data_IF_162679646227
#
_entry.id   IF_162679646227
#
_cell.length_a   1.000
_cell.length_b   1.000
_cell.length_c   1.000
_cell.angle_alpha   90.00
_cell.angle_beta   90.00
_cell.angle_gamma   90.00
#
_symmetry.space_group_name_H-M   'P 1'
#
loop_
_entity.id
_entity.type
_entity.pdbx_description
1 polymer ?
#
# COMPACT_ATOMS: atom_id res chain seq x y z
N UNK A 1 -24.57 11.55 22.37
CA UNK A 1 -25.61 11.19 21.57
C UNK A 1 -24.58 10.36 20.23
N UNK A 2 -25.01 9.61 20.11
CA UNK A 2 -24.27 8.57 18.86
C UNK A 2 -25.04 9.09 17.58
N UNK A 3 -23.79 9.95 16.64
CA UNK A 3 -24.16 10.15 15.15
C UNK A 3 -25.44 9.18 15.02
N UNK A 4 -26.33 9.18 13.92
CA UNK A 4 -26.59 8.22 12.85
C UNK A 4 -25.74 7.67 12.11
N UNK A 5 -25.49 6.39 12.00
CA UNK A 5 -24.98 5.60 11.49
C UNK A 5 -24.75 6.72 9.58
N UNK A 6 -23.89 6.52 8.84
CA UNK A 6 -23.83 7.37 8.02
C UNK A 6 -23.10 6.40 7.00
N UNK A 7 -22.90 6.27 5.43
CA UNK A 7 -22.65 5.40 4.26
C UNK A 7 -21.55 6.09 3.66
N UNK A 8 -20.48 5.66 3.70
CA UNK A 8 -18.87 6.33 3.53
C UNK A 8 -18.49 5.35 2.42
N UNK A 9 -18.73 5.75 1.34
CA UNK A 9 -17.80 4.97 -0.18
C UNK A 9 -16.52 5.04 -0.30
N UNK A 10 -16.23 4.13 -0.43
CA UNK A 10 -14.51 3.81 -1.04
C UNK A 10 -14.50 2.63 -2.24
N UNK A 11 -13.35 3.18 -2.90
CA UNK A 11 -13.07 2.89 -4.23
C UNK A 11 -12.60 1.21 -3.97
N UNK A 12 -12.61 0.38 -4.55
CA UNK A 12 -11.94 -1.22 -4.66
C UNK A 12 -10.77 -1.09 -6.00
N UNK A 13 -10.24 0.20 -6.07
CA UNK A 13 -9.53 -0.28 -7.57
C UNK A 13 -8.44 -0.69 -7.03
N UNK A 14 -7.50 -0.30 -5.70
CA UNK A 14 -6.47 -1.04 -5.84
C UNK A 14 -6.89 -2.45 -5.11
N UNK A 15 -7.87 -2.66 -4.35
CA UNK A 15 -8.47 -3.88 -4.14
C UNK A 15 -8.23 -4.94 -4.87
N UNK A 16 -8.85 -4.52 -6.00
CA UNK A 16 -9.10 -5.49 -7.37
C UNK A 16 -7.64 -6.01 -7.89
N UNK A 17 -6.43 -5.83 -7.09
CA UNK A 17 -4.92 -6.11 -8.00
C UNK A 17 -4.79 -7.57 -7.39
N UNK A 18 -3.99 -8.31 -8.01
CA UNK A 18 -4.22 -9.44 -7.97
C UNK A 18 -2.87 -10.18 -6.46
N UNK A 19 -1.75 -8.53 -7.02
CA UNK A 19 -0.81 -8.41 -6.37
C UNK A 19 -1.37 -7.56 -5.19
N UNK A 20 -1.74 -7.88 -3.81
CA UNK A 20 -1.30 -6.65 -2.95
C UNK A 20 -0.52 -5.69 -3.10
N UNK A 21 -0.79 -4.52 -2.96
CA UNK A 21 -0.17 -3.25 -3.19
C UNK A 21 -0.43 -2.33 -1.06
N UNK A 22 0.93 -1.87 -0.98
CA UNK A 22 0.63 -1.04 0.49
C UNK A 22 -0.85 0.26 0.21
N UNK A 23 -1.53 0.17 -0.73
CA UNK A 23 -2.74 0.82 -1.16
C UNK A 23 -3.40 0.04 -0.63
N UNK A 24 -3.79 -1.00 -1.08
CA UNK A 24 -4.59 -2.14 -0.82
C UNK A 24 -4.82 -2.18 0.60
N UNK A 25 -3.56 -2.65 1.03
CA UNK A 25 -3.78 -2.39 2.53
C UNK A 25 -4.46 -1.32 3.48
N UNK A 26 -3.76 0.32 2.77
CA UNK A 26 -4.58 1.00 3.12
C UNK A 26 -5.83 0.47 3.34
N UNK A 27 -6.47 0.57 1.94
CA UNK A 27 -7.88 0.61 1.93
C UNK A 27 -8.71 -0.95 2.50
N UNK A 28 -8.53 -1.63 2.87
CA UNK A 28 -8.32 -2.93 3.90
C UNK A 28 -8.86 -2.35 4.98
N UNK A 29 -7.59 -1.51 5.41
CA UNK A 29 -7.41 -1.54 6.96
C UNK A 29 -8.45 0.16 7.17
N UNK A 30 -8.75 0.77 6.02
CA UNK A 30 -9.82 2.35 6.07
C UNK A 30 -11.24 1.47 6.89
N UNK A 31 -11.39 0.78 5.46
CA UNK A 31 -12.55 0.64 5.72
C UNK A 31 -13.43 -0.70 7.12
N UNK A 32 -12.21 -1.13 7.68
CA UNK A 32 -12.38 -1.85 8.80
C UNK A 32 -12.51 -0.79 9.73
N UNK A 33 -11.53 0.29 10.10
CA UNK A 33 -11.92 1.76 10.54
C UNK A 33 -12.81 2.30 10.82
N UNK A 34 -13.31 2.58 9.30
CA UNK A 34 -15.04 3.45 9.02
C UNK A 34 -16.03 1.93 10.23
N UNK A 35 -15.99 1.22 9.76
CA UNK A 35 -17.13 0.26 10.40
C UNK A 35 -17.22 0.55 11.44
N UNK A 36 -15.72 0.38 12.65
CA UNK A 36 -15.39 0.16 14.05
C UNK A 36 -15.66 1.98 14.23
N UNK A 37 -15.88 2.93 13.44
CA UNK A 37 -16.41 3.96 14.28
C UNK A 37 -18.02 4.10 14.17
N UNK A 38 -18.89 2.98 13.47
CA UNK A 38 -20.10 2.81 13.52
C UNK A 38 -20.87 3.54 12.32
N UNK A 39 -20.04 3.86 11.07
CA UNK A 39 -20.37 4.11 10.00
C UNK A 39 -20.37 2.90 8.52
N UNK A 40 -21.48 2.88 7.83
CA UNK A 40 -21.90 2.03 6.98
C UNK A 40 -20.76 2.08 5.34
N UNK A 41 -19.85 0.72 5.31
CA UNK A 41 -19.20 1.18 4.36
C UNK A 41 -19.75 0.48 2.98
N UNK A 42 -19.43 1.29 1.79
CA UNK A 42 -20.19 0.97 0.60
C UNK A 42 -18.60 1.14 -0.63
N UNK A 43 -18.41 -0.03 -0.81
CA UNK A 43 -17.09 -0.59 -1.77
C UNK A 43 -17.66 -0.11 -3.74
N UNK A 44 -17.26 0.66 -4.45
CA UNK A 44 -17.33 0.58 -5.41
C UNK A 44 -16.24 -0.36 -6.32
N UNK A 45 -17.11 -0.75 -7.20
CA UNK A 45 -15.83 -1.72 -8.12
C UNK A 45 -16.04 -1.47 -9.52
N UNK A 46 -14.98 -1.87 -10.18
CA UNK A 46 -15.28 -1.42 -11.73
C UNK A 46 -14.88 -3.05 -12.63
N UNK A 47 -15.49 -3.94 -12.26
CA UNK A 47 -15.51 -5.18 -12.57
C UNK A 47 -16.03 -5.13 -13.79
N UNK A 48 -16.22 -6.13 -14.97
CA UNK A 48 -16.55 -6.45 -16.22
C UNK A 48 -17.39 -7.37 -16.01
N UNK A 49 -18.18 -7.45 -14.94
CA UNK A 49 -19.32 -8.54 -14.92
C UNK A 49 -20.53 -8.35 -15.54
N UNK A 50 -21.70 -9.12 -15.49
CA UNK A 50 -22.66 -9.34 -16.66
C UNK A 50 -23.29 -8.29 -15.57
N UNK A 51 -24.12 -6.91 -15.45
CA UNK A 51 -25.08 -6.47 -15.31
C UNK A 51 -26.29 -6.65 -15.39
N UNK A 52 -26.66 -8.00 -15.66
CA UNK A 52 -27.73 -8.62 -15.17
C UNK A 52 -28.87 -8.15 -14.41
N UNK A 53 -30.12 -8.29 -14.80
CA UNK A 53 -31.51 -7.97 -13.96
C UNK A 53 -31.87 -8.42 -12.90
N UNK A 54 -31.09 -9.97 -12.62
CA UNK A 54 -31.36 -10.94 -11.80
C UNK A 54 -30.36 -10.63 -10.90
N UNK A 55 -30.63 -10.73 -9.68
CA UNK A 55 -30.02 -9.86 -8.62
C UNK A 55 -28.37 -11.28 -8.61
N UNK A 56 -29.24 -12.92 -8.36
CA UNK A 56 -28.18 -14.06 -8.12
C UNK A 56 -27.13 -13.73 -9.32
N UNK A 57 -27.96 -13.70 -10.53
CA UNK A 57 -26.54 -13.72 -11.59
C UNK A 57 -25.75 -12.51 -11.74
N UNK A 58 -26.07 -11.47 -10.80
CA UNK A 58 -25.21 -10.29 -10.49
C UNK A 58 -24.14 -11.01 -10.19
N UNK A 59 -24.52 -11.28 -8.67
CA UNK A 59 -23.49 -12.01 -7.38
C UNK A 59 -22.99 -13.00 -7.91
N UNK A 60 -23.07 -13.68 -8.98
CA UNK A 60 -22.15 -14.79 -9.20
C UNK A 60 -21.51 -14.17 -10.25
N UNK A 61 -21.79 -13.47 -11.11
CA UNK A 61 -20.80 -12.52 -12.17
C UNK A 61 -19.79 -12.01 -11.76
N UNK A 62 -19.87 -11.06 -10.20
CA UNK A 62 -19.03 -9.79 -9.90
C UNK A 62 -17.92 -11.05 -9.52
N UNK A 63 -18.33 -12.28 -8.62
CA UNK A 63 -17.11 -13.02 -7.91
C UNK A 63 -16.05 -14.19 -8.91
N UNK A 64 -17.26 -14.33 -10.05
CA UNK A 64 -16.84 -15.22 -11.51
C UNK A 64 -15.57 -14.31 -11.60
N UNK A 65 -14.18 -14.55 -11.36
CA UNK A 65 -12.49 -13.98 -12.24
C UNK A 65 -12.80 -13.92 -13.21
N UNK A 66 -12.83 -15.01 -14.35
CA UNK A 66 -12.54 -16.22 -15.23
C UNK A 66 -13.91 -15.46 -16.26
N UNK A 67 -15.04 -15.20 -15.89
CA UNK A 67 -16.25 -14.44 -16.96
C UNK A 67 -15.58 -13.13 -17.55
N UNK A 68 -14.70 -12.45 -17.41
CA UNK A 68 -14.42 -11.38 -17.71
C UNK A 68 -13.24 -11.41 -18.57
N UNK A 69 -14.52 -11.47 -20.12
CA UNK A 69 -13.79 -10.60 -21.33
C UNK A 69 -13.11 -10.07 -21.31
N UNK A 70 -11.99 -9.69 -21.87
CA UNK A 70 -10.93 -8.38 -22.20
C UNK A 70 -10.77 -8.52 -23.93
N UNK A 71 -11.54 -7.35 -24.36
CA UNK A 71 -11.75 -6.99 -25.81
C UNK A 71 -10.13 -7.38 -26.37
N UNK A 72 -10.14 -7.85 -27.51
CA UNK A 72 -8.87 -7.18 -28.66
C UNK A 72 -7.79 -6.42 -28.57
N UNK A 73 -7.21 -5.95 -28.84
CA UNK A 73 -6.34 -4.52 -29.10
C UNK A 73 -7.45 -3.47 -29.64
N UNK A 74 -8.13 -3.68 -30.94
CA UNK A 74 -8.80 -2.84 -31.79
C UNK A 74 -9.71 -2.09 -31.49
N UNK A 75 -10.61 -3.46 -30.33
CA UNK A 75 -11.77 -3.32 -29.30
C UNK A 75 -11.45 -2.60 -27.99
N UNK A 76 -10.35 -2.35 -27.56
CA UNK A 76 -9.87 -1.35 -26.54
C UNK A 76 -9.79 0.13 -26.96
N UNK A 77 -9.20 0.44 -28.21
CA UNK A 77 -9.01 1.74 -28.42
C UNK A 77 -10.42 2.15 -28.86
N UNK A 78 -11.29 1.43 -29.75
CA UNK A 78 -12.88 2.07 -30.26
C UNK A 78 -13.84 1.98 -28.39
N UNK A 79 -13.31 1.35 -27.69
CA UNK A 79 -14.13 1.36 -26.63
C UNK A 79 -13.71 2.83 -25.18
N UNK A 80 -12.12 2.49 -25.43
CA UNK A 80 -11.49 4.29 -24.95
C UNK A 80 -11.99 5.25 -25.24
N UNK A 81 -12.30 5.51 -26.76
CA UNK A 81 -12.65 6.31 -27.79
C UNK A 81 -14.22 6.78 -27.09
N UNK A 82 -15.27 5.60 -26.91
CA UNK A 82 -16.45 6.03 -26.66
C UNK A 82 -16.79 6.17 -25.27
N UNK A 83 -15.56 5.93 -24.13
CA UNK A 83 -15.56 5.89 -22.43
C UNK A 83 -14.87 7.28 -22.49
N UNK A 84 -14.33 7.88 -23.01
CA UNK A 84 -13.84 9.53 -23.78
C UNK A 84 -15.51 10.71 -24.14
N UNK A 85 -15.69 10.14 -24.98
CA UNK A 85 -17.28 10.83 -25.32
C UNK A 85 -17.86 11.31 -23.76
N UNK A 86 -18.51 9.72 -23.82
CA UNK A 86 -19.35 9.35 -22.58
C UNK A 86 -18.86 10.25 -21.14
N UNK A 87 -17.90 10.69 -20.78
CA UNK A 87 -17.04 11.05 -19.61
C UNK A 87 -18.17 12.10 -18.62
N UNK A 88 -18.64 12.92 -19.73
CA UNK A 88 -19.58 14.10 -19.14
C UNK A 88 -20.86 13.76 -18.46
N UNK A 89 -21.02 12.93 -19.15
CA UNK A 89 -22.52 12.51 -18.79
C UNK A 89 -22.65 12.00 -17.50
N UNK A 90 -21.63 11.68 -16.82
CA UNK A 90 -21.54 10.63 -15.23
C UNK A 90 -21.41 9.08 -15.54
N UNK A 91 -21.48 8.45 -14.48
CA UNK A 91 -21.79 6.85 -14.89
C UNK A 91 -22.39 6.38 -13.52
N UNK A 92 -23.52 5.55 -13.71
CA UNK A 92 -24.58 4.83 -12.65
C UNK A 92 -23.62 3.54 -12.57
N UNK A 93 -23.36 3.65 -11.10
CA UNK A 93 -23.22 2.14 -10.60
C UNK A 93 -24.53 1.38 -10.32
N UNK A 94 -24.12 0.56 -10.01
CA UNK A 94 -25.49 -0.76 -9.48
C UNK A 94 -25.07 -1.86 -8.34
N UNK A 95 -26.05 -2.03 -7.77
CA UNK A 95 -25.52 -2.41 -6.17
C UNK A 95 -25.69 -4.23 -6.83
N UNK A 96 -24.62 -5.00 -6.16
CA UNK A 96 -24.30 -6.10 -6.32
C UNK A 96 -25.00 -7.28 -4.72
N UNK A 97 -25.62 -7.94 -5.28
CA UNK A 97 -26.38 -8.46 -3.72
C UNK A 97 -25.47 -9.02 -3.22
N UNK A 98 -25.04 -9.47 -1.88
CA UNK A 98 -24.38 -10.10 -1.24
C UNK A 98 -25.51 -11.31 0.00
N UNK A 99 -25.64 -11.92 -0.67
CA UNK A 99 -26.92 -12.97 -0.32
C UNK A 99 -26.15 -13.93 0.24
N UNK A 100 -25.17 -14.37 0.31
CA UNK A 100 -24.69 -15.38 0.48
C UNK A 100 -24.55 -17.01 0.37
N UNK A 101 -25.58 -16.92 -0.66
CA UNK A 101 -25.72 -18.35 -1.73
C UNK A 101 -24.05 -18.23 -2.17
N UNK A 102 -23.55 -17.30 -2.67
CA UNK A 102 -22.15 -17.26 -3.61
C UNK A 102 -21.14 -17.67 -2.55
N UNK A 103 -20.23 -18.81 -2.51
CA UNK A 103 -19.31 -19.11 -1.29
C UNK A 103 -18.14 -18.31 -1.78
N UNK A 104 -17.77 -16.97 -1.14
CA UNK A 104 -16.66 -16.15 -1.29
C UNK A 104 -15.78 -16.25 -0.06
N UNK A 105 -15.77 -17.67 0.54
CA UNK A 105 -14.13 -17.69 1.54
C UNK A 105 -12.96 -17.68 1.00
N UNK A 106 -12.84 -18.06 -0.14
CA UNK A 106 -11.73 -18.29 -1.01
C UNK A 106 -10.87 -16.59 -1.22
N UNK A 107 -12.10 -15.91 -0.72
CA UNK A 107 -11.84 -14.10 -1.43
C UNK A 107 -11.97 -13.61 -0.10
N UNK A 108 -12.22 -13.75 1.15
CA UNK A 108 -12.41 -13.20 2.45
C UNK A 108 -11.11 -12.64 2.91
N UNK A 109 -9.79 -13.07 2.74
CA UNK A 109 -8.53 -12.14 3.29
C UNK A 109 -8.69 -10.98 1.94
N UNK A 110 -9.05 -11.16 0.93
CA UNK A 110 -8.72 -10.20 0.20
C UNK A 110 -9.73 -8.55 0.04
N UNK A 111 -11.25 -9.30 0.56
CA UNK A 111 -12.19 -8.30 0.46
C UNK A 111 -11.81 -7.19 1.39
N UNK A 112 -12.10 -6.37 1.62
CA UNK A 112 -11.98 -5.30 2.60
C UNK A 112 -13.21 -5.47 3.43
N UNK A 113 -13.84 -4.84 4.43
CA UNK A 113 -14.73 -4.80 5.23
C UNK A 113 -16.23 -4.24 4.50
N UNK A 114 -17.08 -4.31 4.08
CA UNK A 114 -18.53 -3.71 3.58
C UNK A 114 -19.62 -4.14 3.91
N UNK A 115 -20.48 -3.27 3.99
CA UNK A 115 -21.98 -3.51 4.40
C UNK A 115 -22.53 -3.57 2.81
N UNK A 116 -22.03 -2.70 1.62
CA UNK A 116 -22.56 -2.42 0.52
C UNK A 116 -21.88 -2.41 -0.62
N UNK A 117 -22.29 -3.09 -1.66
CA UNK A 117 -21.16 -3.39 -2.83
C UNK A 117 -21.61 -3.13 -3.90
N UNK A 118 -20.99 -1.79 -4.71
CA UNK A 118 -21.54 -1.47 -6.14
C UNK A 118 -20.55 -1.61 -7.02
N UNK A 119 -21.34 -2.08 -8.32
CA UNK A 119 -20.22 -2.23 -9.34
C UNK A 119 -20.58 -1.39 -10.38
N UNK A 120 -19.59 -0.97 -11.64
CA UNK A 120 -20.06 0.27 -12.69
C UNK A 120 -18.78 -0.23 -13.76
N UNK A 121 -18.98 -1.23 -14.22
CA UNK A 121 -18.34 -1.62 -15.29
C UNK A 121 -16.89 -0.77 -16.10
N UNK A 122 -15.47 -0.96 -15.55
CA UNK A 122 -14.54 -0.11 -16.19
C UNK A 122 -14.75 1.07 -15.95
N UNK A 123 -15.56 1.59 -14.39
CA UNK A 123 -15.58 2.61 -13.53
C UNK A 123 -14.13 3.66 -13.90
N UNK A 124 -13.02 2.79 -13.35
CA UNK A 124 -11.66 3.41 -13.55
C UNK A 124 -11.00 3.90 -14.53
N UNK A 125 -11.20 2.91 -15.48
CA UNK A 125 -10.69 2.56 -17.35
C UNK A 125 -11.06 4.05 -17.80
N UNK A 126 -12.76 4.10 -17.49
CA UNK A 126 -13.86 5.29 -18.32
C UNK A 126 -13.11 6.48 -17.54
N UNK A 127 -13.15 6.53 -16.13
CA UNK A 127 -13.05 8.39 -15.82
C UNK A 127 -11.13 8.77 -16.35
N UNK A 128 -10.42 7.77 -16.38
CA UNK A 128 -9.03 8.31 -16.95
C UNK A 128 -8.88 8.09 -17.96
N UNK A 129 -9.87 7.99 -18.96
CA UNK A 129 -10.06 8.23 -20.82
C UNK A 129 -10.80 9.13 -20.80
N UNK A 130 -11.44 9.49 -20.29
CA UNK A 130 -12.43 11.15 -20.22
C UNK A 130 -11.52 11.65 -19.76
N UNK A 131 -10.77 11.50 -18.24
CA UNK A 131 -10.12 12.89 -17.70
C UNK A 131 -8.85 13.11 -18.99
N UNK A 132 -8.16 12.67 -19.42
CA UNK A 132 -7.75 12.65 -20.84
C UNK A 132 -7.97 13.32 -21.78
N UNK A 133 -8.81 13.56 -21.89
CA UNK A 133 -10.05 14.19 -23.35
C UNK A 133 -10.44 15.43 -22.26
N UNK A 134 -11.25 15.59 -21.62
CA UNK A 134 -11.94 16.40 -21.15
C UNK A 134 -11.52 17.42 -19.77
N UNK A 135 -10.36 16.82 -19.27
CA UNK A 135 -9.18 17.16 -18.03
C UNK A 135 -10.34 17.79 -17.05
N UNK A 136 -11.79 17.21 -16.76
CA UNK A 136 -12.76 16.92 -15.81
C UNK A 136 -12.29 15.52 -15.04
N UNK A 137 -12.62 15.50 -13.50
CA UNK A 137 -13.66 13.96 -12.91
C UNK A 137 -14.68 13.70 -13.52
N UNK A 138 -15.19 12.36 -13.75
CA UNK A 138 -16.16 12.24 -14.34
C UNK A 138 -16.93 11.93 -13.08
N UNK A 139 -18.34 11.63 -12.91
CA UNK A 139 -19.43 11.95 -11.45
C UNK A 139 -19.72 10.38 -11.88
N UNK A 140 -19.95 9.53 -10.37
CA UNK A 140 -20.36 8.55 -10.08
C UNK A 140 -22.02 8.67 -9.44
N UNK A 141 -22.37 8.21 -9.79
CA UNK A 141 -24.27 8.00 -8.96
C UNK A 141 -24.47 6.94 -8.95
N UNK A 142 -24.23 6.29 -7.85
CA UNK A 142 -25.12 4.96 -7.36
C UNK A 142 -26.50 5.16 -7.12
N UNK A 143 -27.40 4.17 -6.90
CA UNK A 143 -28.94 4.23 -6.71
C UNK A 143 -28.81 5.16 -4.96
N UNK A 144 -28.59 3.94 -4.67
CA UNK A 144 -28.57 4.47 -2.64
C UNK A 144 -27.23 5.52 -2.77
N UNK A 145 -27.60 6.95 -3.05
CA UNK A 145 -26.52 7.96 -2.68
C UNK A 145 -25.63 7.65 -1.36
N UNK A 146 -24.29 7.23 -0.77
CA UNK A 146 -23.63 7.37 -0.14
C UNK A 146 -23.79 8.96 0.59
N UNK A 147 -23.08 9.10 1.67
CA UNK A 147 -23.21 10.62 2.44
C UNK A 147 -22.13 11.16 2.45
N UNK A 148 -20.73 10.34 1.91
CA UNK A 148 -19.46 10.80 1.80
C UNK A 148 -18.93 9.85 0.78
N UNK A 149 -17.54 10.18 0.07
CA UNK A 149 -16.66 9.53 -0.83
C UNK A 149 -15.01 9.99 -0.27
N UNK A 150 -14.53 8.65 0.18
CA UNK A 150 -13.31 8.49 0.48
C UNK A 150 -12.60 7.96 -0.64
N UNK A 151 -11.73 8.53 -1.84
CA UNK A 151 -10.89 8.20 -2.80
C UNK A 151 -9.50 7.35 -2.11
N UNK A 152 -9.40 5.85 -2.15
CA UNK A 152 -8.18 5.95 -1.63
C UNK A 152 -6.73 5.56 -2.21
N UNK A 153 -7.25 6.51 -3.58
CA UNK A 153 -6.05 6.71 -4.73
C UNK A 153 -6.46 7.90 -5.33
N UNK A 154 -5.62 8.95 -5.64
CA UNK A 154 -5.82 10.26 -6.84
C UNK A 154 -6.39 9.36 -8.03
N UNK A 155 -7.68 9.47 -7.84
CA UNK A 155 -8.50 9.09 -9.31
C UNK A 155 -9.28 10.19 -9.77
N UNK A 156 -9.30 10.14 -11.02
CA UNK A 156 -10.72 11.34 -11.93
C UNK A 156 -11.95 10.91 -11.68
N UNK A 157 -12.25 10.69 -10.46
CA UNK A 157 -13.70 10.24 -10.12
C UNK A 157 -13.93 11.01 -8.92
N UNK A 158 -15.84 11.51 -8.99
CA UNK A 158 -16.00 11.98 -7.98
C UNK A 158 -17.49 11.72 -7.54
N UNK A 159 -17.69 11.87 -7.02
CA UNK A 159 -19.29 11.27 -6.41
C UNK A 159 -20.27 12.48 -6.24
N UNK A 160 -21.83 12.25 -7.07
CA UNK A 160 -21.74 13.40 -7.68
C UNK A 160 -22.66 14.45 -6.28
N UNK A 161 -22.78 15.48 -5.87
CA UNK A 161 -23.72 16.32 -5.02
C UNK A 161 -23.04 15.71 -3.54
N UNK A 162 -21.87 15.10 -3.54
CA UNK A 162 -21.40 14.89 -1.86
C UNK A 162 -20.13 14.96 -1.49
N UNK A 163 -20.03 15.65 -0.20
CA UNK A 163 -18.25 15.66 0.03
C UNK A 163 -17.43 14.40 -0.94
N UNK A 164 -16.06 14.41 -1.43
CA UNK A 164 -15.24 14.15 -1.81
C UNK A 164 -13.89 13.70 -1.04
N UNK A 165 -13.32 13.03 -0.07
CA UNK A 165 -12.10 13.26 -0.18
C UNK A 165 -11.10 11.92 -0.51
N UNK A 166 -9.93 12.88 -1.21
CA UNK A 166 -8.91 11.77 -1.54
C UNK A 166 -8.03 11.64 -0.91
N UNK A 167 -7.39 10.53 -0.62
CA UNK A 167 -6.11 10.08 0.03
C UNK A 167 -4.99 10.12 -1.15
N UNK A 168 -4.07 10.97 -1.04
CA UNK A 168 -2.42 11.23 -1.75
C UNK A 168 -1.65 10.81 -0.82
N UNK A 169 -1.46 9.25 -1.22
CA UNK A 169 -0.01 8.91 -0.63
C UNK A 169 1.23 9.32 -0.44
N UNK A 170 1.65 9.83 -1.21
CA UNK A 170 2.76 10.33 -2.06
C UNK A 170 3.01 10.94 -2.91
N UNK A 171 4.49 11.63 -3.60
CA UNK A 171 4.48 12.34 -4.37
C UNK A 171 5.18 12.15 -5.19
N UNK A 172 6.05 10.89 -4.67
CA UNK A 172 7.48 9.90 -5.84
C UNK A 172 7.39 10.16 -7.40
N UNK A 173 5.94 10.49 -8.49
CA UNK A 173 6.24 10.50 -9.32
C UNK A 173 7.10 11.93 -10.24
N UNK A 174 6.41 12.36 -8.71
CA UNK A 174 7.20 14.12 -8.97
C UNK A 174 8.80 14.04 -8.28
N UNK A 175 8.75 13.31 -6.95
CA UNK A 175 10.22 13.88 -6.42
C UNK A 175 11.20 12.64 -6.74
N UNK A 176 11.13 11.83 -7.19
CA UNK A 176 11.48 10.75 -7.86
C UNK A 176 11.23 10.43 -9.07
N UNK A 177 11.51 11.17 -10.48
CA UNK A 177 10.25 11.06 -11.26
C UNK A 177 11.58 9.81 -12.07
N UNK A 178 12.59 9.56 -12.13
CA UNK A 178 13.13 8.51 -12.71
C UNK A 178 12.45 7.28 -11.76
N UNK A 179 12.57 7.50 -10.81
CA UNK A 179 12.09 5.61 -10.16
C UNK A 179 10.65 5.38 -10.47
N UNK A 180 9.54 5.87 -11.44
CA UNK A 180 8.20 5.25 -11.75
C UNK A 180 8.70 5.89 -13.06
N UNK A 181 7.01 4.83 -13.92
CA UNK A 181 6.80 4.72 -14.80
C UNK A 181 5.66 5.81 -15.33
N UNK A 182 4.96 6.32 -14.23
CA UNK A 182 3.91 7.09 -14.58
C UNK A 182 4.09 8.34 -15.24
N UNK A 183 3.07 9.01 -15.42
CA UNK A 183 3.14 10.12 -17.05
C UNK A 183 3.02 11.11 -15.53
N UNK A 184 4.62 11.96 -15.33
CA UNK A 184 4.30 12.91 -14.51
C UNK A 184 3.44 13.84 -15.00
N UNK A 185 3.20 14.49 -16.08
CA UNK A 185 2.03 15.65 -16.96
C UNK A 185 1.01 15.31 -16.35
N UNK A 186 0.49 14.17 -16.32
CA UNK A 186 -0.79 13.37 -16.67
C UNK A 186 -1.37 13.66 -14.89
N UNK A 187 -0.52 12.87 -14.51
CA UNK A 187 -0.14 12.89 -12.92
C UNK A 187 -0.50 14.75 -11.84
N UNK A 188 0.47 15.21 -12.12
CA UNK A 188 0.40 16.60 -11.75
C UNK A 188 -1.45 17.56 -12.31
N UNK A 189 -1.39 17.17 -13.42
CA UNK A 189 -3.10 17.75 -13.97
C UNK A 189 -3.80 17.16 -13.41
N UNK A 190 -3.88 15.77 -13.07
CA UNK A 190 -4.63 15.04 -12.17
C UNK A 190 -4.90 16.12 -10.85
N UNK A 191 -3.47 16.21 -10.09
CA UNK A 191 -3.66 16.44 -8.92
C UNK A 191 -4.49 18.18 -8.42
N UNK A 192 -3.87 18.73 -9.84
CA UNK A 192 -4.09 20.41 -9.57
C UNK A 192 -6.03 20.81 -10.25
N UNK A 193 -6.43 19.39 -10.52
CA UNK A 193 -7.69 19.31 -11.23
C UNK A 193 -8.42 18.99 -9.81
N UNK A 194 -7.83 17.70 -9.03
CA UNK A 194 -8.96 17.34 -7.91
C UNK A 194 -8.78 18.53 -6.85
N UNK A 195 -7.64 19.36 -6.15
CA UNK A 195 -7.60 20.51 -5.56
C UNK A 195 -8.83 21.38 -5.94
N UNK A 196 -9.16 21.79 -7.51
CA UNK A 196 -9.98 22.76 -7.17
C UNK A 196 -11.83 21.78 -7.17
N UNK A 197 -11.99 20.60 -6.90
CA UNK A 197 -13.00 20.02 -7.08
C UNK A 197 -13.29 18.97 -5.89
N UNK A 198 -12.54 18.28 -4.95
CA UNK A 198 -12.06 17.83 -3.94
C UNK A 198 -12.53 18.81 -2.57
N UNK A 199 -13.25 17.96 -1.71
CA UNK A 199 -13.78 19.04 -0.11
C UNK A 199 -12.40 19.03 0.37
N UNK A 200 -11.51 17.62 0.39
CA UNK A 200 -10.61 17.27 1.47
C UNK A 200 -9.57 16.99 0.82
N UNK A 201 -7.96 16.62 1.17
CA UNK A 201 -7.46 15.52 0.88
C UNK A 201 -6.76 14.91 2.47
N UNK A 202 -6.21 13.68 2.36
CA UNK A 202 -5.93 13.08 3.44
C UNK A 202 -4.32 12.47 3.15
N UNK A 203 -3.19 12.73 3.61
CA UNK A 203 -1.90 11.90 3.54
C UNK A 203 -1.61 11.13 5.04
N UNK A 204 -0.78 10.37 4.77
CA UNK A 204 0.17 9.38 5.60
C UNK A 204 1.09 9.62 6.10
N UNK A 205 1.37 10.46 5.98
CA UNK A 205 2.79 11.16 7.12
C UNK A 205 2.91 13.24 6.58
N UNK A 206 3.39 13.21 7.88
CA UNK A 206 3.85 15.00 7.49
C UNK A 206 4.63 15.16 6.33
N UNK A 207 5.65 14.32 5.89
CA UNK A 207 6.16 14.41 4.95
C UNK A 207 5.65 14.01 3.55
N UNK A 208 5.02 13.17 3.31
CA UNK A 208 3.81 13.58 2.33
C UNK A 208 2.83 14.93 2.38
N UNK A 209 2.52 15.55 3.28
CA UNK A 209 1.75 16.49 3.78
C UNK A 209 2.16 17.60 3.32
N UNK A 210 4.21 17.94 3.53
CA UNK A 210 4.90 18.90 2.94
C UNK A 210 5.21 18.84 1.33
N UNK A 211 4.84 17.65 1.13
CA UNK A 211 5.22 17.21 -0.68
C UNK A 211 3.96 17.99 -1.42
N UNK A 212 3.04 17.80 -0.76
CA UNK A 212 1.34 18.47 -1.36
C UNK A 212 1.49 19.93 -1.56
N UNK A 213 2.07 20.56 -0.27
CA UNK A 213 1.78 21.78 -0.49
C UNK A 213 3.14 22.29 -1.42
N UNK A 214 4.19 21.72 -0.99
CA UNK A 214 5.79 22.34 -2.06
C UNK A 214 5.42 21.97 -3.53
N UNK A 215 5.00 20.97 -3.71
CA UNK A 215 5.13 20.12 -5.28
C UNK A 215 3.96 21.06 -6.08
N UNK A 216 2.42 20.46 -5.01
CA UNK A 216 1.04 20.53 -5.89
C UNK A 216 0.37 21.88 -5.55
N UNK A 217 0.71 22.99 -3.94
CA UNK A 217 0.85 24.36 -4.12
C UNK A 217 -1.17 23.31 -3.30
N UNK A 218 -0.91 22.76 -2.86
CA UNK A 218 -2.42 22.66 -1.99
C UNK A 218 -2.58 23.47 -0.88
N UNK A 219 -3.02 23.90 -0.23
CA UNK A 219 -3.36 24.70 1.03
C UNK A 219 -3.06 23.59 2.36
N UNK A 220 -1.99 23.61 3.01
CA UNK A 220 -2.15 22.91 3.97
C UNK A 220 -3.46 22.61 5.17
N UNK A 221 -4.27 23.66 5.37
CA UNK A 221 -5.58 23.36 5.95
C UNK A 221 -6.79 22.58 4.74
N UNK A 222 -6.65 22.27 3.51
CA UNK A 222 -6.99 21.17 2.90
C UNK A 222 -6.48 19.94 3.32
N UNK A 223 -5.31 19.40 4.11
CA UNK A 223 -4.98 18.06 3.92
C UNK A 223 -4.67 18.03 5.55
N UNK A 224 -5.26 16.34 5.76
CA UNK A 224 -4.96 16.19 6.75
C UNK A 224 -4.35 15.17 7.18
N UNK A 225 -3.27 14.83 7.76
CA UNK A 225 -2.25 13.75 7.75
C UNK A 225 -2.83 12.88 9.07
N UNK A 226 -3.71 11.88 8.59
CA UNK A 226 -4.37 10.66 9.34
C UNK A 226 -3.01 9.58 9.67
N UNK A 227 -1.94 9.70 9.22
CA UNK A 227 -1.46 8.52 9.21
C UNK A 227 -1.98 6.90 8.79
N UNK A 228 -1.52 5.98 8.86
CA UNK A 228 -2.07 4.67 8.66
C UNK A 228 -1.63 3.62 9.44
N UNK A 229 -2.40 2.75 10.02
CA UNK A 229 -2.24 1.36 10.64
C UNK A 229 -1.71 -0.25 9.80
N UNK A 230 -1.56 -0.68 10.86
CA UNK A 230 -0.83 -1.85 10.69
C UNK A 230 -1.62 -2.71 11.74
N UNK A 231 -2.43 -3.75 11.04
CA UNK A 231 -3.04 -4.67 11.94
C UNK A 231 -2.38 -6.21 11.49
N UNK A 232 -2.13 -6.72 12.43
CA UNK A 232 -1.04 -8.26 12.40
C UNK A 232 -1.94 -8.81 13.39
N UNK A 233 -2.57 -9.80 13.06
CA UNK A 233 -3.75 -10.37 13.96
C UNK A 233 -2.88 -11.07 14.97
N UNK A 234 -3.41 -11.06 16.56
CA UNK A 234 -3.06 -11.90 17.19
C UNK A 234 -2.15 -13.12 17.49
N UNK A 235 -3.04 -13.92 16.77
CA UNK A 235 -2.68 -15.09 16.64
C UNK A 235 -0.91 -15.22 15.77
N UNK A 236 -1.03 -14.63 15.13
CA UNK A 236 0.67 -14.46 14.07
C UNK A 236 1.71 -13.65 15.09
N UNK A 237 1.10 -12.66 15.83
CA UNK A 237 2.27 -11.35 16.33
C UNK A 237 2.63 -11.85 17.69
N UNK A 238 1.30 -13.22 18.55
CA UNK A 238 2.15 -13.22 19.54
C UNK A 238 2.09 -14.66 19.70
N UNK A 239 2.63 -15.39 18.63
CA UNK A 239 2.91 -17.15 18.70
C UNK A 239 4.43 -17.11 19.82
N UNK A 240 4.47 -17.89 20.27
CA UNK A 240 5.85 -18.44 21.13
C UNK A 240 6.73 -18.33 20.31
N UNK A 241 8.19 -17.57 20.87
CA UNK A 241 9.40 -17.78 20.06
C UNK A 241 10.17 -18.79 19.72
N UNK A 242 9.44 -19.85 20.40
CA UNK A 242 10.24 -21.53 19.99
C UNK A 242 9.34 -21.93 19.10
N UNK A 243 8.33 -21.39 18.56
CA UNK A 243 7.28 -21.96 17.37
C UNK A 243 7.60 -21.34 16.46
N UNK A 244 7.82 -19.70 16.92
CA UNK A 244 8.31 -18.99 15.72
C UNK A 244 10.29 -19.52 15.28
N UNK A 245 10.86 -19.83 16.23
CA UNK A 245 12.27 -20.61 15.53
C UNK A 245 11.96 -21.57 14.94
N UNK A 246 11.31 -22.93 15.67
CA UNK A 246 10.82 -24.16 14.55
C UNK A 246 10.79 -23.85 13.49
N UNK A 247 9.44 -22.57 13.07
CA UNK A 247 9.07 -22.37 12.14
C UNK A 247 10.45 -21.53 10.65
N UNK A 248 10.64 -21.10 11.32
CA UNK A 248 12.24 -20.42 10.58
C UNK A 248 13.46 -21.27 10.33
N UNK A 249 13.59 -22.20 11.06
CA UNK A 249 14.71 -23.46 10.77
C UNK A 249 13.85 -24.32 9.81
N UNK A 250 12.91 -24.62 9.78
CA UNK A 250 12.04 -25.12 8.48
C UNK A 250 12.24 -24.66 7.47
N UNK A 251 12.41 -23.27 7.07
CA UNK A 251 12.19 -22.35 6.18
C UNK A 251 13.73 -21.97 5.71
N UNK A 252 13.92 -22.62 4.07
CA UNK A 252 14.83 -22.06 3.89
C UNK A 252 16.19 -22.04 4.50
N UNK A 253 16.59 -23.24 5.32
CA UNK A 253 17.98 -23.61 5.81
C UNK A 253 18.45 -22.02 6.70
N UNK A 254 17.30 -21.78 7.00
CA UNK A 254 17.66 -20.17 8.03
C UNK A 254 17.44 -20.31 9.27
N UNK A 255 18.59 -19.83 10.26
CA UNK A 255 18.80 -19.95 11.70
C UNK A 255 17.52 -18.93 11.87
N UNK A 256 17.02 -19.18 13.39
CA UNK A 256 16.51 -17.85 14.07
C UNK A 256 17.36 -16.81 14.95
N UNK A 257 17.14 -15.78 14.34
CA UNK A 257 17.96 -14.87 14.71
C UNK A 257 19.15 -14.75 13.60
N UNK A 258 19.15 -15.52 13.20
CA UNK A 258 21.20 -15.48 12.07
C UNK A 258 20.59 -15.50 10.61
N UNK A 259 19.39 -14.37 10.35
CA UNK A 259 19.30 -13.48 9.29
C UNK A 259 19.30 -12.51 8.71
N UNK A 260 19.50 -11.46 7.81
CA UNK A 260 18.78 -10.38 7.73
C UNK A 260 17.43 -10.45 6.70
N UNK A 261 16.77 -9.49 7.00
CA UNK A 261 15.49 -9.61 5.83
C UNK A 261 15.37 -8.20 5.35
N UNK A 262 15.24 -8.44 4.26
CA UNK A 262 14.26 -7.35 3.24
C UNK A 262 12.92 -7.67 2.52
N UNK A 263 11.62 -6.88 2.79
CA UNK A 263 10.84 -7.61 1.91
C UNK A 263 10.06 -6.19 1.16
N UNK A 264 9.25 -6.60 0.07
CA UNK A 264 8.80 -5.50 -0.44
C UNK A 264 8.92 -5.46 -2.33
N UNK A 265 8.45 -5.03 -2.81
CA UNK A 265 8.55 -4.91 -4.61
C UNK A 265 9.80 -4.29 -4.81
N UNK A 266 10.67 -5.20 -5.86
CA UNK A 266 11.75 -5.05 -6.11
C UNK A 266 11.59 -3.98 -6.80
N UNK A 267 12.11 -2.58 -6.83
CA UNK A 267 12.01 -1.44 -7.53
C UNK A 267 12.74 -0.57 -7.30
N UNK A 268 13.18 0.95 -8.18
CA UNK A 268 14.49 1.10 -7.29
C UNK A 268 14.18 2.15 -6.79
N UNK A 269 13.30 3.08 -5.92
CA UNK A 269 12.83 3.27 -5.07
C UNK A 269 13.20 2.61 -3.36
N UNK A 270 13.01 1.55 -3.83
CA UNK A 270 13.41 0.25 -2.41
C UNK A 270 14.78 0.46 -2.23
N UNK A 271 15.64 1.01 -3.25
CA UNK A 271 17.15 1.12 -3.33
C UNK A 271 17.98 -0.41 -2.98
N UNK A 272 17.17 -1.69 -3.74
CA UNK A 272 17.96 -2.90 -3.55
C UNK A 272 19.03 -3.42 -4.02
N UNK A 273 19.93 -2.40 -5.20
CA UNK A 273 20.85 -2.66 -5.85
C UNK A 273 21.57 -1.82 -4.46
N UNK A 274 21.63 -0.47 -4.06
CA UNK A 274 22.90 -0.25 -3.14
C UNK A 274 23.01 -1.26 -1.92
N UNK A 275 21.72 -1.37 -1.29
CA UNK A 275 21.66 -2.52 -0.19
C UNK A 275 22.36 -3.55 -0.51
N UNK A 276 22.35 -4.39 -1.64
CA UNK A 276 22.94 -5.76 -2.30
C UNK A 276 24.83 -4.90 -2.08
N UNK A 277 25.17 -3.92 -2.46
CA UNK A 277 26.44 -3.76 -2.49
C UNK A 277 27.23 -3.52 -0.73
N UNK A 278 26.35 -2.73 -0.25
CA UNK A 278 26.56 -2.48 1.31
C UNK A 278 26.62 -3.84 1.67
N UNK A 279 25.52 -4.56 1.43
CA UNK A 279 25.53 -5.88 2.39
C UNK A 279 26.90 -7.02 2.07
N UNK A 280 27.20 -6.73 0.54
CA UNK A 280 28.01 -7.39 0.06
C UNK A 280 29.82 -7.00 0.60
N UNK A 281 30.35 -5.99 1.12
CA UNK A 281 31.18 -5.08 1.37
C UNK A 281 30.85 -4.87 2.90
N UNK A 282 29.77 -4.99 3.92
CA UNK A 282 29.34 -5.41 4.97
C UNK A 282 30.46 -6.75 5.24
N UNK A 283 30.32 -7.70 4.75
CA UNK A 283 31.11 -9.12 4.88
C UNK A 283 30.69 -9.80 6.14
N UNK A 284 29.65 -9.45 6.65
CA UNK A 284 28.40 -10.04 8.25
C UNK A 284 28.31 -11.81 7.72
N UNK A 285 28.40 -12.18 8.82
CA UNK A 285 28.39 -13.86 8.47
C UNK A 285 26.74 -14.40 8.33
N UNK A 286 25.98 -13.76 8.26
CA UNK A 286 24.57 -13.90 8.19
C UNK A 286 24.19 -13.63 6.86
N UNK A 287 23.45 -14.42 6.35
CA UNK A 287 22.53 -14.41 5.26
C UNK A 287 21.27 -13.30 5.06
N UNK A 288 21.43 -12.60 3.97
CA UNK A 288 20.59 -11.76 3.63
C UNK A 288 19.45 -12.46 2.78
N UNK A 289 17.89 -12.49 3.16
CA UNK A 289 16.67 -13.01 2.92
C UNK A 289 15.92 -11.70 2.18
N UNK A 290 15.53 -11.57 0.55
CA UNK A 290 14.96 -10.70 0.07
C UNK A 290 14.02 -11.36 -0.57
N UNK A 291 12.41 -10.62 0.01
CA UNK A 291 11.27 -11.45 0.08
C UNK A 291 10.71 -10.64 -1.06
N UNK A 292 10.29 -10.50 -2.03
CA UNK A 292 9.42 -9.33 -3.31
C UNK A 292 9.82 -9.57 -4.53
N UNK A 293 8.47 -9.01 -5.20
CA UNK A 293 8.46 -9.78 -6.84
C UNK A 293 8.87 -8.68 -7.35
N UNK A 294 9.69 -9.04 -8.35
CA UNK A 294 10.59 -7.80 -9.42
C UNK A 294 9.06 -7.32 -10.05
N UNK A 295 9.40 -5.57 -10.00
CA UNK A 295 8.81 -5.07 -10.50
C UNK A 295 9.58 -4.28 -11.86
N UNK A 296 8.93 -2.90 -12.19
CA UNK A 296 9.87 -1.98 -13.45
C UNK A 296 11.34 -1.96 -12.77
N UNK A 297 12.35 -1.63 -13.71
CA UNK A 297 13.56 -1.67 -13.73
C UNK A 297 14.08 -2.42 -12.23
N UNK A 298 13.58 -3.88 -11.99
CA UNK A 298 14.52 -4.74 -11.23
C UNK A 298 15.72 -5.22 -11.28
N UNK A 299 16.19 -5.43 -12.75
CA UNK A 299 17.20 -5.87 -13.63
C UNK A 299 18.18 -4.90 -13.35
N UNK A 300 18.11 -4.04 -13.22
CA UNK A 300 19.06 -3.22 -12.58
C UNK A 300 19.57 -3.34 -11.16
N UNK A 301 18.26 -3.23 -9.93
CA UNK A 301 18.60 -3.17 -8.77
C UNK A 301 19.15 -4.77 -8.59
N UNK A 302 19.06 -5.89 -9.24
CA UNK A 302 19.25 -7.06 -8.83
C UNK A 302 20.52 -7.24 -10.06
N UNK A 303 21.60 -6.43 -10.53
CA UNK A 303 22.85 -6.06 -11.26
C UNK A 303 23.75 -7.52 -10.66
N UNK A 304 24.03 -6.93 -8.98
CA UNK A 304 25.19 -7.69 -8.29
C UNK A 304 24.70 -9.60 -8.78
N UNK A 305 23.61 -9.57 -8.11
CA UNK A 305 23.19 -11.13 -7.97
C UNK A 305 23.58 -11.52 -9.75
N UNK A 306 23.34 -11.05 -10.55
CA UNK A 306 23.20 -11.24 -12.03
C UNK A 306 24.50 -11.22 -12.60
N UNK A 307 25.26 -11.12 -12.14
CA UNK A 307 26.73 -10.46 -12.90
C UNK A 307 27.96 -12.36 -12.75
N UNK A 308 27.87 -12.35 -13.49
CA UNK A 308 29.10 -13.62 -14.07
C UNK A 308 30.12 -13.84 -13.39
N UNK A 309 30.75 -14.81 -12.72
CA UNK A 309 31.89 -14.30 -12.00
C UNK A 309 31.80 -14.76 -10.39
N UNK A 310 33.30 -14.60 -9.88
CA UNK A 310 33.31 -15.00 -8.65
C UNK A 310 32.87 -13.61 -7.74
N UNK A 311 32.60 -12.59 -8.09
CA UNK A 311 31.48 -11.73 -7.21
C UNK A 311 29.91 -12.15 -7.16
N UNK A 312 29.40 -12.76 -8.51
CA UNK A 312 28.32 -12.72 -8.41
C UNK A 312 27.55 -14.30 -8.15
N UNK A 313 28.66 -15.35 -7.90
CA UNK A 313 28.71 -16.21 -7.36
C UNK A 313 28.70 -16.71 -5.72
N UNK A 314 29.62 -15.37 -5.42
CA UNK A 314 29.56 -14.88 -3.65
C UNK A 314 28.37 -14.68 -3.21
N UNK A 315 27.82 -13.16 -4.26
CA UNK A 315 26.20 -12.93 -4.04
C UNK A 315 25.30 -14.34 -3.67
N UNK A 316 24.84 -15.00 -4.59
CA UNK A 316 24.09 -15.82 -4.68
C UNK A 316 24.15 -16.79 -3.91
N UNK A 317 24.87 -17.19 -3.29
CA UNK A 317 25.18 -17.71 -1.95
C UNK A 317 24.94 -17.22 -0.67
N UNK A 318 25.22 -16.08 -0.65
CA UNK A 318 25.00 -15.23 0.65
C UNK A 318 22.81 -14.49 0.74
N UNK A 319 22.67 -14.41 -0.54
CA UNK A 319 21.71 -13.57 -0.96
C UNK A 319 20.43 -14.61 -1.45
N UNK A 320 19.28 -15.22 -0.43
CA UNK A 320 18.51 -15.95 -0.46
C UNK A 320 17.03 -15.03 -1.37
N UNK A 321 16.79 -15.15 -2.13
CA UNK A 321 15.62 -14.36 -3.28
C UNK A 321 14.54 -15.30 -3.30
N UNK A 322 13.38 -14.47 -2.78
CA UNK A 322 11.75 -15.19 -3.11
C UNK A 322 11.22 -14.58 -3.11
N UNK A 323 10.25 -14.81 -4.74
CA UNK A 323 9.17 -13.49 -5.00
C UNK A 323 8.25 -13.29 -4.21
N UNK A 324 7.69 -14.91 -3.67
CA UNK A 324 6.78 -14.12 -2.25
C UNK A 324 6.83 -14.87 -1.40
N UNK A 325 6.36 -15.12 -0.41
CA UNK A 325 5.88 -16.08 0.55
C UNK A 325 4.48 -15.54 1.22
N UNK A 326 3.82 -16.37 1.77
CA UNK A 326 2.26 -16.25 2.32
C UNK A 326 2.19 -15.08 3.91
N UNK A 327 1.18 -14.31 3.95
CA UNK A 327 1.69 -13.27 4.88
C UNK A 327 1.77 -14.06 6.28
N UNK A 328 1.21 -15.33 7.07
CA UNK A 328 1.65 -15.70 8.06
C UNK A 328 3.07 -16.31 8.35
N UNK A 329 3.79 -16.52 7.01
CA UNK A 329 5.38 -17.01 6.72
C UNK A 329 5.78 -15.96 6.95
N UNK A 330 5.10 -14.39 6.56
CA UNK A 330 6.19 -13.37 6.64
C UNK A 330 6.30 -12.99 7.80
N UNK A 331 5.48 -12.99 8.34
CA UNK A 331 5.34 -12.26 9.97
C UNK A 331 6.12 -13.26 10.81
N UNK A 332 6.27 -14.44 10.14
CA UNK A 332 7.15 -15.62 10.82
C UNK A 332 8.65 -15.13 10.83
N UNK A 333 9.18 -15.04 9.65
CA UNK A 333 10.11 -14.47 8.96
C UNK A 333 10.49 -12.92 9.50
N UNK A 334 9.67 -12.45 9.67
CA UNK A 334 9.87 -11.10 10.01
C UNK A 334 10.53 -11.05 11.55
N UNK A 335 9.32 -11.73 12.71
CA UNK A 335 9.82 -11.76 13.63
C UNK A 335 11.38 -12.37 14.42
N UNK A 336 11.42 -13.41 13.36
CA UNK A 336 12.58 -14.69 12.80
C UNK A 336 14.31 -13.87 12.23
N UNK A 337 13.77 -12.84 12.26
CA UNK A 337 15.20 -11.70 11.65
C UNK A 337 15.87 -11.53 12.88
N UNK A 338 17.17 -11.20 12.48
CA UNK A 338 18.14 -10.71 13.43
C UNK A 338 17.76 -9.20 13.10
N UNK A 339 17.43 -8.64 12.31
CA UNK A 339 17.22 -7.36 11.83
C UNK A 339 16.66 -7.04 10.65
N UNK A 340 15.83 -5.98 10.27
CA UNK A 340 15.38 -5.76 8.54
C UNK A 340 15.89 -4.49 8.28
N UNK A 341 15.93 -4.57 6.84
CA UNK A 341 16.75 -3.58 5.97
C UNK A 341 16.08 -2.61 4.75
N UNK A 342 15.38 -1.21 5.35
CA UNK A 342 14.75 -0.99 4.53
C UNK A 342 15.60 0.85 4.29
N UNK A 343 16.57 0.99 3.43
CA UNK A 343 17.45 1.95 2.86
C UNK A 343 16.88 2.37 1.67
N UNK A 344 15.68 2.63 1.67
CA UNK A 344 14.63 3.22 0.40
C UNK A 344 15.16 5.34 0.27
N UNK A 345 15.10 5.23 -1.09
CA UNK A 345 15.40 6.48 -1.54
C UNK A 345 14.28 7.40 -1.19
N UNK A 346 12.96 6.84 -0.97
CA UNK A 346 11.51 7.64 -0.39
C UNK A 346 10.32 6.54 -0.30
N UNK A 347 9.84 7.01 0.87
CA UNK A 347 8.37 6.36 1.26
C UNK A 347 7.32 7.57 1.45
N UNK A 348 6.25 6.96 1.19
CA UNK A 348 5.13 7.50 1.36
C UNK A 348 5.02 8.03 3.27
N UNK A 349 5.07 6.18 3.64
CA UNK A 349 4.88 6.25 5.15
C UNK A 349 5.89 5.23 5.68
N UNK A 350 5.87 4.01 5.15
CA UNK A 350 6.87 2.91 5.82
C UNK A 350 6.60 2.02 6.25
N UNK A 351 5.42 1.75 6.12
CA UNK A 351 4.62 0.11 6.04
C UNK A 351 5.30 -0.62 6.57
N UNK A 352 6.53 -1.53 5.97
CA UNK A 352 7.45 -2.55 6.51
C UNK A 352 8.27 -2.09 7.62
N UNK A 353 9.01 -0.75 7.49
CA UNK A 353 9.53 -0.72 8.58
C UNK A 353 8.50 -0.50 10.11
N UNK A 354 7.28 -0.11 10.16
CA UNK A 354 6.84 -0.08 11.23
C UNK A 354 6.28 -1.56 11.63
N UNK A 355 5.50 -2.28 10.28
CA UNK A 355 5.50 -4.19 10.62
C UNK A 355 6.44 -4.46 11.66
N UNK A 356 7.91 -4.11 11.18
CA UNK A 356 9.16 -5.12 11.28
C UNK A 356 9.22 -4.25 13.17
N UNK A 357 8.64 -3.26 13.69
CA UNK A 357 8.74 -2.61 14.98
C UNK A 357 7.76 -2.81 15.92
N UNK A 358 6.51 -3.34 14.94
CA UNK A 358 4.99 -4.02 15.76
C UNK A 358 5.31 -5.38 16.13
N UNK A 359 5.95 -5.73 15.79
CA UNK A 359 7.00 -7.16 15.83
C UNK A 359 8.13 -7.27 16.79
N UNK A 360 8.61 -6.55 17.06
CA UNK A 360 9.70 -6.45 18.09
C UNK A 360 11.38 -6.56 17.42
N UNK A 361 11.42 -6.62 16.07
CA UNK A 361 12.15 -6.70 14.98
C UNK A 361 13.05 -5.38 14.93
N UNK A 362 14.32 -5.38 15.13
CA UNK A 362 15.22 -4.30 15.16
C UNK A 362 15.42 -3.77 13.48
N UNK A 363 15.20 -2.68 12.76
CA UNK A 363 15.82 -1.69 12.63
C UNK A 363 16.37 -0.55 11.71
N UNK A 364 17.08 -1.19 10.47
CA UNK A 364 17.94 0.06 9.99
C UNK A 364 17.21 0.36 8.62
N UNK A 365 16.67 1.95 8.61
CA UNK A 365 16.06 2.61 7.71
C UNK A 365 16.90 3.82 7.44
N UNK A 366 16.32 4.40 6.14
CA UNK A 366 16.91 5.65 5.64
C UNK A 366 16.27 6.77 6.79
N UNK A 367 17.18 7.71 6.76
CA UNK A 367 17.44 9.10 6.99
C UNK A 367 16.40 10.16 6.54
N UNK A 368 15.53 9.84 5.56
CA UNK A 368 14.54 10.28 4.38
C UNK A 368 13.14 10.11 4.51
N UNK A 369 12.58 11.04 3.91
CA UNK A 369 11.11 10.82 3.42
C UNK A 369 10.20 10.64 4.99
N UNK A 370 9.51 9.93 4.78
CA UNK A 370 8.51 9.43 6.16
C UNK A 370 9.38 8.73 7.13
N UNK A 371 10.48 7.96 7.02
CA UNK A 371 10.62 7.04 7.59
C UNK A 371 11.47 7.56 8.89
N UNK A 372 12.16 8.70 9.16
CA UNK A 372 12.27 9.78 10.44
C UNK A 372 11.29 9.66 11.44
N UNK A 373 10.32 10.07 10.53
CA UNK A 373 8.96 10.17 11.57
C UNK A 373 8.19 9.45 12.23
N UNK A 374 8.25 8.07 10.94
CA UNK A 374 7.25 6.93 11.31
C UNK A 374 8.63 5.84 12.48
N UNK A 375 9.83 6.18 12.16
CA UNK A 375 10.63 5.25 12.77
C UNK A 375 11.21 5.98 14.26
N UNK A 376 10.79 7.06 14.78
CA UNK A 376 11.93 8.33 15.26
C UNK A 376 13.13 7.27 15.60
N UNK A 377 13.41 7.07 17.27
CA UNK A 377 14.73 7.35 17.58
C UNK A 377 14.30 5.15 17.77
N UNK A 378 13.58 4.73 17.07
CA UNK A 378 13.76 3.29 17.20
C UNK A 378 14.31 2.58 15.95
N UNK A 379 14.97 3.06 15.23
CA UNK A 379 15.62 2.56 14.29
C UNK A 379 17.05 2.69 14.08
N UNK A 380 18.19 1.98 13.64
CA UNK A 380 19.02 2.84 12.94
C UNK A 380 19.15 3.37 11.95
N UNK A 381 19.46 4.85 11.88
CA UNK A 381 19.36 5.59 10.58
C UNK A 381 20.13 5.90 9.15
N UNK A 382 20.52 5.73 8.55
CA UNK A 382 21.45 5.74 7.59
C UNK A 382 21.12 6.79 6.08
N UNK A 383 21.95 7.37 5.74
CA UNK A 383 21.70 7.82 4.18
C UNK A 383 21.60 6.86 3.40
N UNK A 384 20.54 6.80 2.91
CA UNK A 384 20.04 6.04 1.34
C UNK A 384 21.38 6.11 0.22
N UNK A 385 22.12 7.21 0.06
CA UNK A 385 22.49 7.57 -1.00
C UNK A 385 24.11 7.29 -0.90
N UNK A 386 24.85 7.05 0.76
CA UNK A 386 25.64 6.45 0.79
C UNK A 386 25.66 4.84 1.38
N UNK A 387 26.46 4.09 0.33
CA UNK A 387 26.58 2.76 0.44
C UNK A 387 27.58 2.28 1.71
N UNK A 388 28.63 3.46 1.90
CA UNK A 388 29.38 2.98 2.85
C UNK A 388 28.57 3.18 4.59
N UNK A 389 27.83 4.42 4.50
CA UNK A 389 26.93 4.33 5.37
C UNK A 389 26.40 3.49 6.09
N UNK A 390 25.67 2.56 5.03
CA UNK A 390 24.82 1.57 4.99
C UNK A 390 25.33 0.01 5.30
N UNK A 391 26.60 -0.24 4.83
CA UNK A 391 27.64 -0.93 5.11
C UNK A 391 27.79 -1.21 6.84
N UNK A 392 28.18 0.25 7.33
CA UNK A 392 29.06 0.34 8.50
C UNK A 392 27.03 0.65 9.55
N UNK A 393 25.83 0.87 8.82
CA UNK A 393 25.24 0.53 9.67
C UNK A 393 24.62 -1.01 9.99
N UNK A 394 24.85 -1.83 8.54
CA UNK A 394 24.29 -3.61 8.84
C UNK A 394 25.80 -4.31 9.75
N UNK A 395 27.14 -3.50 9.76
CA UNK A 395 28.00 -4.30 10.46
C UNK A 395 27.88 -3.70 12.29
N UNK A 396 26.97 -2.55 12.45
CA UNK A 396 26.64 -2.27 13.73
C UNK A 396 25.89 -3.19 14.31
N UNK A 397 24.26 -3.02 13.18
CA UNK A 397 22.99 -4.26 13.76
C UNK A 397 23.66 -5.44 13.89
N UNK A 398 24.57 -6.07 13.13
CA UNK A 398 25.20 -7.35 13.18
C UNK A 398 25.82 -7.56 14.45
N UNK A 399 26.47 -6.68 15.13
CA UNK A 399 27.46 -6.98 15.96
C UNK A 399 26.68 -6.06 17.55
N UNK A 400 26.15 -5.41 17.27
CA UNK A 400 25.60 -4.80 18.75
C UNK A 400 24.27 -6.02 19.14
N UNK A 401 24.50 -6.73 20.23
CA UNK A 401 23.18 -6.94 20.72
C UNK A 401 22.46 -6.32 21.57
N UNK A 402 23.06 -4.92 22.23
CA UNK A 402 22.58 -4.19 22.79
C UNK A 402 21.65 -3.07 22.19
N UNK A 403 22.34 -2.98 21.14
CA UNK A 403 21.64 -2.13 20.33
C UNK A 403 20.51 -3.02 20.01
N UNK A 404 20.66 -3.74 19.31
CA UNK A 404 19.26 -4.44 18.67
C UNK A 404 18.47 -4.82 20.00
N UNK A 405 18.34 -5.00 21.28
CA UNK A 405 17.42 -5.58 22.08
C UNK A 405 17.00 -3.68 22.08
N UNK A 406 17.58 -2.82 22.23
CA UNK A 406 17.17 -1.53 22.64
C UNK A 406 16.21 -0.92 21.46
N UNK A 407 16.43 -1.23 20.33
CA UNK A 407 15.64 -1.01 19.00
C UNK A 407 14.44 -2.18 19.39
N UNK A 408 14.55 -3.01 19.25
CA UNK A 408 13.48 -3.64 19.70
C UNK A 408 12.35 -2.69 20.62
N UNK A 409 12.72 -3.00 21.79
CA UNK A 409 11.77 -2.12 22.92
C UNK A 409 11.72 -1.07 22.65
N UNK A 410 12.15 0.21 22.05
CA UNK A 410 11.81 1.43 21.03
C UNK A 410 10.83 1.06 19.66
N UNK A 411 11.04 0.24 19.63
CA UNK A 411 10.43 0.08 18.28
C UNK A 411 8.52 -0.62 18.27
N UNK A 412 8.69 -1.48 19.62
CA UNK A 412 6.99 -1.54 20.56
C UNK A 412 7.02 -0.41 21.07
N UNK A 413 6.97 0.33 21.03
CA UNK A 413 6.89 1.27 22.11
C UNK A 413 6.46 2.66 20.76
N UNK A 414 7.20 3.10 19.97
CA UNK A 414 7.24 3.29 18.56
C UNK A 414 6.11 2.99 17.68
N UNK A 415 5.35 2.11 17.67
CA UNK A 415 4.68 1.45 17.24
C UNK A 415 3.05 1.73 17.43
N UNK A 416 2.83 1.81 18.55
CA UNK A 416 1.74 2.62 19.40
C UNK A 416 1.01 3.77 19.12
N UNK A 417 2.05 4.32 18.36
CA UNK A 417 1.60 5.63 18.06
C UNK A 417 0.65 5.72 16.53
N UNK A 418 0.86 4.40 15.75
CA UNK A 418 0.31 4.13 14.79
C UNK A 418 -0.90 2.77 15.31
N UNK A 419 -1.59 2.73 16.33
CA UNK A 419 -2.41 1.70 16.41
C UNK A 419 -3.70 1.83 16.01
N UNK A 420 -4.27 0.28 15.18
CA UNK A 420 -5.32 1.16 14.65
C UNK A 420 -6.55 1.45 15.82
N UNK A 421 -6.39 1.85 16.99
CA UNK A 421 -6.94 3.12 17.84
C UNK A 421 -6.87 4.53 17.33
N UNK A 422 -5.88 4.47 17.39
CA UNK A 422 -4.86 5.67 16.95
C UNK A 422 -5.24 6.28 16.31
N UNK A 423 -5.20 6.20 14.64
CA UNK A 423 -6.29 5.55 13.13
C UNK A 423 -7.31 5.99 13.66
N UNK A 424 -8.09 5.59 13.98
CA UNK A 424 -9.80 5.49 14.02
C UNK A 424 -9.83 7.04 14.80
N UNK A 425 -9.07 6.87 15.61
CA UNK A 425 -9.94 8.44 16.42
C UNK A 425 -9.37 9.52 15.57
N UNK A 426 -7.70 9.43 14.80
CA UNK A 426 -7.94 10.69 13.70
C UNK A 426 -9.09 10.94 12.31
N UNK A 427 -9.14 9.22 12.08
CA UNK A 427 -10.73 9.30 10.66
C UNK A 427 -11.42 9.93 11.40
N UNK A 428 -12.15 10.10 12.83
CA UNK A 428 -13.55 10.11 13.64
C UNK A 428 -13.25 11.59 13.52
N UNK A 429 -12.40 12.31 13.87
CA UNK A 429 -11.93 13.30 13.78
C UNK A 429 -12.14 14.03 12.40
N UNK A 430 -12.11 13.08 11.18
CA UNK A 430 -11.77 13.86 10.12
C UNK A 430 -13.43 14.31 9.59
N UNK A 431 -13.90 12.72 9.72
CA UNK A 431 -15.25 12.55 9.56
C UNK A 431 -16.04 13.28 9.69
N UNK A 432 -16.36 13.49 11.18
CA UNK A 432 -17.46 14.87 11.99
C UNK A 432 -17.11 16.21 11.12
N UNK A 433 -16.22 16.43 10.37
CA UNK A 433 -15.86 17.98 9.57
C UNK A 433 -16.92 17.84 8.34
N UNK A 434 -16.94 17.05 7.52
CA UNK A 434 -17.80 16.20 6.10
C UNK A 434 -19.42 15.56 6.47
N UNK A 435 -19.43 14.65 7.65
CA UNK A 435 -20.43 14.55 8.03
C UNK A 435 -21.66 14.88 8.80
#
# INVERSE_FOLDING_TARGET
>A
MTASPRTILIDGYNLSLQKGTGVATYARNLSKEIGRIGHEVAVLYGNRSNMSADPLLREVSFFDTDAQRHPGKWGNALEQCLYALRGPLGQTARPVPTTGKVVTRTFASRLPHYDRVFNAPDVFRRAQSAFKLWGQPSAIKPPEMPDLAHWTYPMPLRLAGRPNIYTLHDMVPLRLPYTTLDDKRAYLRLIRKLDRSADHFVTVSECSKRDLVDIAGIAPERITNTYQSVDIPAALRDKPEDQVAREVEGFADLGYRDYLLFWGSIEPKKNIGRLLEAYLASQVDVPLLVIGAQAWKSEQELQVLNQKGKLGEKARKRVVQLPYVPFPMLVTLIRGARGVLFPSLYEGFGLPALEAMLLGTPVLCSDTASLPEIAGEAALMVDPYDTAAICQGIRTLCADADLRAELSRRGLIQAQKFAPEAYRARLDELYRRFL
#
